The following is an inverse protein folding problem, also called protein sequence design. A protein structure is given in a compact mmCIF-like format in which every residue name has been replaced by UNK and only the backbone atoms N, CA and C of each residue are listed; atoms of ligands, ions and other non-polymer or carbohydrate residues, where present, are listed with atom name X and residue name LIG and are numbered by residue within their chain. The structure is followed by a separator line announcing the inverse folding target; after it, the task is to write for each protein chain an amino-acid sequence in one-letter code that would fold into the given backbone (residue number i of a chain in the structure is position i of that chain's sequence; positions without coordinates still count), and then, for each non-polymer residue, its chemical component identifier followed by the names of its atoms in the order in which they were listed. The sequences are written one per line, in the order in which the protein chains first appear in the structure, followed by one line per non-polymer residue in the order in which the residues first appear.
data_IF_349388881154
#
_entry.id   IF_349388881154
#
_cell.length_a   1.000
_cell.length_b   1.000
_cell.length_c   1.000
_cell.angle_alpha   90.00
_cell.angle_beta   90.00
_cell.angle_gamma   90.00
#
_symmetry.space_group_name_H-M   'P 1'
#
loop_
_entity.id
_entity.type
_entity.pdbx_description
1 polymer ?
#
# COMPACT_ATOMS: atom_id res chain seq x y z
N UNK A 1 -3.01 -59.35 -12.20
CA UNK A 1 -2.93 -58.47 -12.89
C UNK A 1 -3.85 -57.88 -11.98
N UNK A 2 -3.85 -56.68 -11.67
CA UNK A 2 -3.37 -55.37 -11.30
C UNK A 2 -3.26 -55.27 -9.90
N UNK A 3 -2.42 -54.99 -9.07
CA UNK A 3 -1.18 -53.80 -8.93
C UNK A 3 -2.96 -52.22 -8.12
N UNK A 4 -2.13 -52.26 -6.76
CA UNK A 4 -2.07 -51.15 -5.75
C UNK A 4 -2.70 -49.88 -6.45
N UNK A 5 -3.11 -48.64 -5.36
CA UNK A 5 -3.39 -48.04 -5.12
C UNK A 5 -3.84 -47.52 -3.53
N UNK A 6 -3.04 -48.10 -2.60
CA UNK A 6 -3.30 -47.25 -1.30
C UNK A 6 -1.81 -45.84 -1.46
N UNK A 7 -2.84 -44.70 -1.83
CA UNK A 7 -2.03 -44.00 -1.75
C UNK A 7 -2.33 -42.39 -0.95
N UNK A 8 -1.66 -41.56 -0.39
CA UNK A 8 -2.32 -40.27 0.08
C UNK A 8 -2.83 -39.94 1.03
N UNK A 9 -3.20 -40.16 2.17
CA UNK A 9 -3.33 -39.70 3.38
C UNK A 9 -2.78 -39.69 4.92
N UNK A 10 -1.17 -40.40 4.60
CA UNK A 10 -0.29 -40.05 6.03
C UNK A 10 0.88 -38.97 5.70
N UNK A 11 0.18 -38.23 4.86
CA UNK A 11 1.87 -37.08 4.71
C UNK A 11 0.97 -35.84 5.62
N UNK A 12 0.90 -35.89 7.09
CA UNK A 12 0.40 -34.42 7.80
C UNK A 12 0.78 -34.45 9.21
N UNK A 13 1.38 -35.78 10.08
CA UNK A 13 1.16 -35.57 11.32
C UNK A 13 2.69 -36.25 11.71
N UNK A 14 3.91 -35.70 11.57
CA UNK A 14 5.06 -35.63 12.00
C UNK A 14 5.98 -34.65 12.13
N UNK A 15 5.15 -33.92 13.08
CA UNK A 15 5.46 -32.90 13.53
C UNK A 15 5.67 -32.52 15.12
N UNK A 16 4.93 -33.06 15.55
CA UNK A 16 3.91 -32.78 16.95
C UNK A 16 5.00 -34.19 18.34
N UNK A 17 5.12 -34.73 17.96
CA UNK A 17 5.90 -36.16 18.76
C UNK A 17 7.21 -35.66 18.97
N UNK A 18 8.24 -34.57 19.03
CA UNK A 18 9.32 -34.43 19.54
C UNK A 18 9.36 -33.44 20.50
N UNK A 19 7.94 -33.12 20.79
CA UNK A 19 7.62 -31.82 22.19
C UNK A 19 7.89 -32.41 22.99
N UNK A 20 7.36 -34.20 23.38
CA UNK A 20 6.45 -34.69 24.25
C UNK A 20 7.73 -35.28 25.76
N UNK A 21 8.96 -34.87 25.02
CA UNK A 21 10.16 -35.26 26.27
C UNK A 21 11.20 -34.39 26.97
N UNK A 22 10.54 -32.74 26.27
CA UNK A 22 11.56 -31.78 26.90
C UNK A 22 10.54 -31.00 27.78
N UNK A 23 9.70 -31.23 27.97
CA UNK A 23 8.62 -30.09 28.47
C UNK A 23 8.51 -29.88 30.07
N UNK A 24 9.68 -30.81 30.92
CA UNK A 24 9.46 -30.70 32.36
C UNK A 24 10.44 -30.28 33.09
N UNK A 25 11.67 -29.92 32.10
CA UNK A 25 12.93 -29.01 32.75
C UNK A 25 13.38 -28.16 31.97
N UNK A 26 12.36 -26.77 31.74
CA UNK A 26 12.42 -25.43 31.29
C UNK A 26 12.68 -24.66 33.09
N UNK A 27 13.57 -24.53 33.29
CA UNK A 27 14.18 -23.71 34.47
C UNK A 27 13.64 -21.99 34.30
N UNK A 28 13.54 -21.42 35.76
CA UNK A 28 12.48 -19.89 35.72
C UNK A 28 13.64 -19.43 34.77
N UNK A 29 14.79 -19.84 34.79
CA UNK A 29 16.19 -18.97 34.28
C UNK A 29 15.62 -19.06 32.80
N UNK A 30 15.49 -19.95 32.28
CA UNK A 30 15.31 -20.64 30.53
C UNK A 30 14.12 -20.20 30.23
N UNK A 31 12.96 -19.82 31.31
CA UNK A 31 11.74 -19.27 31.07
C UNK A 31 11.80 -17.11 30.85
N UNK A 32 12.68 -16.81 31.69
CA UNK A 32 12.97 -15.61 31.78
C UNK A 32 13.59 -14.98 30.69
N UNK A 33 14.51 -16.19 30.20
CA UNK A 33 15.34 -15.91 28.78
C UNK A 33 15.00 -15.55 27.54
N UNK A 34 13.69 -16.87 27.63
CA UNK A 34 12.34 -17.16 26.36
C UNK A 34 11.57 -15.65 26.40
N UNK A 35 11.37 -15.22 27.76
CA UNK A 35 10.60 -13.78 27.75
C UNK A 35 11.18 -12.71 27.42
N UNK A 36 12.62 -12.29 27.49
CA UNK A 36 13.62 -11.69 27.76
C UNK A 36 13.58 -10.82 26.17
N UNK A 37 13.97 -12.40 25.32
CA UNK A 37 14.53 -12.79 23.98
C UNK A 37 13.13 -12.31 22.80
N UNK A 38 11.68 -12.98 23.57
CA UNK A 38 10.44 -12.48 23.05
C UNK A 38 9.99 -11.34 23.38
N UNK A 39 10.36 -10.38 24.23
CA UNK A 39 10.22 -9.23 24.43
C UNK A 39 11.18 -8.17 23.48
N UNK A 40 12.36 -8.68 23.76
CA UNK A 40 12.96 -7.36 22.78
C UNK A 40 12.87 -7.80 21.04
N UNK A 41 12.21 -9.16 20.47
CA UNK A 41 11.29 -9.63 19.12
C UNK A 41 10.58 -8.73 19.00
N UNK A 42 9.22 -8.90 19.73
CA UNK A 42 8.41 -8.23 20.07
C UNK A 42 8.22 -6.40 19.66
N UNK A 43 9.50 -6.15 20.12
CA UNK A 43 9.65 -4.40 20.49
C UNK A 43 10.81 -4.35 18.93
N UNK A 44 11.21 -4.96 18.16
CA UNK A 44 11.52 -4.66 17.08
C UNK A 44 10.60 -4.83 16.20
N UNK A 45 9.83 -6.06 16.24
CA UNK A 45 8.96 -6.04 15.18
C UNK A 45 8.09 -4.86 15.27
N UNK A 46 7.41 -4.05 16.25
CA UNK A 46 6.98 -2.96 16.81
C UNK A 46 7.74 -1.77 15.62
N UNK A 47 8.79 -1.62 16.27
CA UNK A 47 9.68 -0.77 15.18
C UNK A 47 9.59 -0.64 13.79
N UNK A 48 9.59 -1.75 13.31
CA UNK A 48 9.73 -2.38 11.86
C UNK A 48 8.05 -1.90 11.35
N UNK A 49 7.12 -2.22 11.99
CA UNK A 49 6.06 -2.11 11.97
C UNK A 49 5.70 -0.48 12.06
N UNK A 50 6.24 0.14 13.04
CA UNK A 50 6.12 1.02 12.77
C UNK A 50 6.74 2.33 11.15
N UNK A 51 7.94 1.93 11.64
CA UNK A 51 8.49 2.44 10.26
C UNK A 51 8.06 2.39 8.93
N UNK A 52 7.80 1.15 8.76
CA UNK A 52 6.86 0.30 7.35
C UNK A 52 5.35 1.27 7.42
N UNK A 53 5.14 1.66 8.38
CA UNK A 53 3.41 2.24 8.26
C UNK A 53 4.14 4.10 7.29
N UNK A 54 5.04 4.31 7.93
CA UNK A 54 5.45 5.49 7.87
C UNK A 54 5.69 5.98 5.97
N UNK A 55 6.97 4.68 6.27
CA UNK A 55 7.27 5.11 4.57
C UNK A 55 6.10 4.85 3.72
N UNK A 56 5.30 3.64 3.80
CA UNK A 56 3.39 3.89 3.04
C UNK A 56 2.70 5.08 2.97
N UNK A 57 2.61 5.57 4.49
CA UNK A 57 1.50 7.14 4.37
C UNK A 57 2.47 8.27 3.66
N UNK A 58 4.07 8.24 4.01
CA UNK A 58 4.45 9.19 3.54
C UNK A 58 4.98 8.88 1.85
N UNK A 59 4.80 7.75 1.28
CA UNK A 59 4.66 7.62 -0.06
C UNK A 59 3.30 7.68 -0.63
N UNK A 60 2.11 7.69 -0.20
CA UNK A 60 0.77 7.87 -0.45
C UNK A 60 0.84 9.07 -0.42
N UNK A 61 0.90 9.95 0.45
CA UNK A 61 0.95 11.50 0.43
C UNK A 61 2.04 12.34 -0.83
N UNK A 62 3.11 11.54 -1.05
CA UNK A 62 3.73 11.95 -2.18
C UNK A 62 3.00 11.56 -3.48
N UNK A 63 2.41 10.34 -3.76
CA UNK A 63 1.72 9.88 -4.56
C UNK A 63 0.79 11.11 -5.18
N UNK A 64 -0.22 11.28 -3.95
CA UNK A 64 -1.55 12.67 -3.86
C UNK A 64 -1.12 13.54 -4.45
N UNK A 65 0.21 14.22 -3.96
CA UNK A 65 0.80 15.97 -4.40
C UNK A 65 1.14 15.04 -5.69
N UNK A 66 1.78 14.23 -6.33
CA UNK A 66 1.98 14.33 -7.59
C UNK A 66 1.02 14.51 -8.24
N UNK A 67 -0.09 13.72 -8.27
CA UNK A 67 -1.41 13.99 -8.75
C UNK A 67 -1.87 15.38 -8.61
N UNK A 68 -2.33 16.17 -7.81
CA UNK A 68 -2.69 17.13 -7.16
C UNK A 68 -2.29 18.35 -8.54
N UNK A 69 -0.55 17.97 -7.97
CA UNK A 69 0.32 19.37 -9.46
C UNK A 69 0.18 18.80 -10.30
N UNK A 70 0.13 17.14 -11.01
CA UNK A 70 -0.05 17.13 -12.19
C UNK A 70 -1.59 17.75 -12.99
N UNK A 71 -2.55 17.50 -12.24
CA UNK A 71 -3.68 17.74 -12.52
C UNK A 71 -3.95 19.65 -12.35
N UNK A 72 -3.39 20.32 -11.69
CA UNK A 72 -3.27 21.64 -11.58
C UNK A 72 -2.48 22.06 -13.00
N UNK A 73 -1.54 21.68 -13.26
CA UNK A 73 -0.72 21.79 -14.37
C UNK A 73 -1.57 21.93 -15.74
N UNK A 74 -2.31 21.28 -16.10
CA UNK A 74 -3.32 20.42 -16.54
C UNK A 74 -4.19 21.83 -16.96
N UNK A 75 -4.86 21.63 -15.39
CA UNK A 75 -6.03 23.16 -15.31
C UNK A 75 -5.42 24.35 -15.84
N UNK A 76 -4.15 24.70 -15.09
CA UNK A 76 -3.67 26.34 -15.99
C UNK A 76 -3.86 26.19 -16.97
N UNK A 77 -2.98 25.06 -18.06
CA UNK A 77 -3.03 24.80 -19.80
C UNK A 77 -4.11 25.00 -19.85
N UNK A 78 -5.09 24.65 -19.78
CA UNK A 78 -6.71 24.25 -20.35
C UNK A 78 -7.42 25.48 -20.10
N UNK A 79 -6.61 26.43 -18.89
CA UNK A 79 -7.29 28.08 -18.62
C UNK A 79 -6.68 28.95 -19.92
N UNK A 80 -5.68 28.98 -19.72
CA UNK A 80 -4.75 29.35 -20.85
C UNK A 80 -4.78 29.83 -21.92
N UNK A 81 -5.29 28.26 -22.51
CA UNK A 81 -5.66 27.98 -23.83
C UNK A 81 -7.22 28.49 -24.33
N UNK A 82 -8.37 28.24 -22.96
CA UNK A 82 -9.36 28.58 -23.28
C UNK A 82 -9.11 30.36 -23.30
N UNK A 83 -8.73 31.08 -22.38
CA UNK A 83 -8.46 32.37 -21.99
C UNK A 83 -7.83 32.67 -23.93
N UNK A 84 -6.80 32.31 -24.25
CA UNK A 84 -6.25 32.94 -25.63
C UNK A 84 -7.21 32.31 -26.63
N UNK A 85 -8.15 31.67 -27.06
CA UNK A 85 -9.21 30.64 -27.82
C UNK A 85 -10.32 32.06 -27.82
N UNK A 86 -10.61 32.60 -26.34
CA UNK A 86 -11.52 33.51 -26.14
C UNK A 86 -11.76 35.02 -26.64
N UNK A 87 -9.89 35.07 -26.03
CA UNK A 87 -9.69 36.41 -26.84
C UNK A 87 -9.16 36.36 -28.14
N UNK A 88 -9.23 35.43 -28.77
CA UNK A 88 -9.23 35.45 -30.66
C UNK A 88 -10.83 35.25 -31.01
N UNK A 89 -11.69 34.89 -29.99
CA UNK A 89 -13.09 34.95 -30.81
C UNK A 89 -12.92 33.70 -31.14
N UNK A 90 -12.47 32.70 -30.96
CA UNK A 90 -12.77 31.29 -31.35
C UNK A 90 -14.07 30.56 -30.84
N UNK A 91 -15.07 30.23 -32.03
CA UNK A 91 -16.27 29.76 -31.49
C UNK A 91 -15.53 28.63 -30.30
N UNK A 92 -16.74 28.62 -29.45
CA UNK A 92 -16.86 27.67 -28.55
C UNK A 92 -15.93 27.49 -27.00
N UNK A 93 -15.01 28.67 -27.52
CA UNK A 93 -14.35 28.66 -26.43
C UNK A 93 -14.82 29.54 -24.84
N UNK A 94 -14.42 29.25 -23.93
CA UNK A 94 -14.72 30.15 -22.74
C UNK A 94 -13.82 30.60 -21.92
N UNK A 95 -14.53 32.25 -21.71
CA UNK A 95 -13.74 33.36 -21.19
C UNK A 95 -13.62 32.53 -19.82
N UNK A 96 -12.36 32.43 -18.98
CA UNK A 96 -12.26 32.08 -17.75
C UNK A 96 -12.30 33.22 -16.72
N UNK A 97 -12.46 34.49 -17.17
CA UNK A 97 -12.58 35.92 -16.66
C UNK A 97 -14.44 36.34 -16.09
N UNK A 98 -14.64 35.73 -17.45
CA UNK A 98 -16.30 35.70 -17.08
C UNK A 98 -17.45 34.81 -17.41
N UNK A 99 -16.43 33.56 -17.33
CA UNK A 99 -17.33 32.44 -17.92
C UNK A 99 -18.23 32.57 -19.12
N UNK A 100 -18.06 33.25 -19.95
CA UNK A 100 -19.23 33.38 -20.83
C UNK A 100 -18.37 31.91 -22.33
N UNK A 101 -19.18 31.61 -22.94
CA UNK A 101 -18.60 30.92 -23.96
C UNK A 101 -18.79 32.00 -25.65
N UNK A 102 -17.68 31.93 -26.43
CA UNK A 102 -17.71 32.41 -27.42
C UNK A 102 -18.67 31.53 -28.48
N UNK A 103 -19.85 33.00 -28.66
CA UNK A 103 -20.54 32.20 -29.40
C UNK A 103 -20.33 31.56 -30.87
N UNK A 104 -20.64 30.38 -31.50
CA UNK A 104 -20.51 30.08 -32.91
C UNK A 104 -21.20 30.53 -33.85
N UNK A 105 -19.95 31.41 -34.78
CA UNK A 105 -20.61 31.72 -36.18
C UNK A 105 -21.92 31.12 -36.98
N UNK A 106 -23.11 31.64 -36.76
CA UNK A 106 -24.17 30.76 -38.03
C UNK A 106 -24.01 30.77 -39.08
#
# INVERSE_FOLDING_TARGET
MRTRTLSTRTLGIAAASILALGAAACTQAEQKTAETHAEAAGDKAADVAAQTGEVVESGAMKAAQAVESGAGKVADKLEGNQAEAAAEGRPGAVDPATDTRVPAKN
#
